data_IF_425748257659
#
_entry.id   IF_425748257659
#
_cell.length_a   1.000
_cell.length_b   1.000
_cell.length_c   1.000
_cell.angle_alpha   90.00
_cell.angle_beta   90.00
_cell.angle_gamma   90.00
#
_symmetry.space_group_name_H-M   'P 1'
#
loop_
_entity.id
_entity.type
_entity.pdbx_description
1 polymer ?
#
# COMPACT_ATOMS: atom_id res chain seq x y z
N UNK A 1 13.83 -46.08 -17.39
CA UNK A 1 12.92 -44.92 -18.42
C UNK A 1 12.80 -44.10 -17.18
N UNK A 2 13.79 -43.19 -16.89
CA UNK A 2 13.55 -41.96 -15.65
C UNK A 2 12.86 -40.71 -16.85
N UNK A 3 12.01 -40.05 -16.20
CA UNK A 3 11.16 -38.82 -17.33
C UNK A 3 12.36 -37.43 -16.75
N UNK A 4 12.12 -36.72 -17.76
CA UNK A 4 12.75 -35.79 -17.23
C UNK A 4 12.38 -34.67 -16.47
N UNK A 5 11.88 -34.48 -15.13
CA UNK A 5 11.01 -33.72 -14.41
C UNK A 5 12.23 -32.54 -13.39
N UNK A 6 13.24 -32.82 -13.69
CA UNK A 6 14.03 -31.77 -12.82
C UNK A 6 14.46 -30.13 -13.43
N UNK A 7 14.03 -30.18 -15.06
CA UNK A 7 14.60 -29.23 -15.55
C UNK A 7 13.98 -27.20 -15.33
N UNK A 8 12.89 -27.95 -15.06
CA UNK A 8 11.89 -26.33 -14.43
C UNK A 8 12.72 -25.58 -13.61
N UNK A 9 13.13 -26.53 -12.51
CA UNK A 9 13.54 -25.43 -11.15
C UNK A 9 14.48 -24.84 -11.02
N UNK A 10 15.95 -25.42 -11.79
CA UNK A 10 17.13 -24.80 -12.27
C UNK A 10 16.96 -23.28 -12.86
N UNK A 11 15.70 -23.19 -13.91
CA UNK A 11 15.45 -22.04 -14.41
C UNK A 11 15.26 -20.46 -13.68
N UNK A 12 15.20 -21.07 -12.22
CA UNK A 12 14.45 -20.07 -11.37
C UNK A 12 16.05 -19.11 -10.94
N UNK A 13 16.52 -20.41 -10.67
CA UNK A 13 18.32 -19.41 -9.55
C UNK A 13 19.02 -18.98 -10.74
N UNK A 14 19.26 -18.71 -12.14
CA UNK A 14 20.03 -18.20 -13.52
C UNK A 14 19.46 -16.99 -13.62
N UNK A 15 18.46 -16.15 -13.08
CA UNK A 15 18.57 -15.33 -13.47
C UNK A 15 19.49 -14.15 -13.47
N UNK A 16 20.03 -13.31 -14.24
CA UNK A 16 21.08 -12.53 -13.44
C UNK A 16 20.84 -11.36 -12.63
N UNK A 17 20.99 -11.23 -11.68
CA UNK A 17 20.73 -9.93 -10.90
C UNK A 17 20.98 -8.98 -11.69
N UNK A 18 20.56 -8.67 -12.18
CA UNK A 18 19.70 -6.89 -12.95
C UNK A 18 19.73 -5.95 -11.70
N UNK A 19 21.29 -5.31 -11.51
CA UNK A 19 21.30 -4.54 -10.30
C UNK A 19 20.29 -3.37 -10.79
N UNK A 20 19.08 -2.77 -10.40
CA UNK A 20 18.21 -1.81 -10.74
C UNK A 20 19.05 -0.88 -10.41
N UNK A 21 19.54 0.23 -11.30
CA UNK A 21 20.30 1.62 -11.11
C UNK A 21 18.63 2.14 -10.35
N UNK A 22 18.89 2.96 -9.08
CA UNK A 22 18.18 3.53 -8.38
C UNK A 22 18.87 4.63 -9.37
N UNK A 23 18.16 5.71 -9.80
CA UNK A 23 18.55 7.18 -10.67
C UNK A 23 18.71 7.83 -9.78
N UNK A 24 19.52 8.10 -8.91
CA UNK A 24 19.37 9.23 -7.53
C UNK A 24 20.47 10.68 -7.89
N UNK A 25 20.29 11.63 -8.30
CA UNK A 25 20.76 12.77 -8.56
C UNK A 25 20.67 13.76 -7.49
N UNK A 26 21.61 14.52 -7.23
CA UNK A 26 21.70 15.69 -6.26
C UNK A 26 21.63 16.90 -7.45
N UNK A 27 20.19 17.80 -6.81
CA UNK A 27 19.65 19.14 -7.57
C UNK A 27 19.96 20.05 -6.40
N UNK A 28 21.06 20.56 -5.96
CA UNK A 28 21.55 21.70 -5.42
C UNK A 28 21.02 20.62 -3.64
N UNK A 29 20.26 21.32 -3.05
CA UNK A 29 20.24 20.83 -1.35
C UNK A 29 19.24 19.38 -1.42
N UNK A 30 18.65 18.83 -2.71
CA UNK A 30 17.50 18.22 -3.20
C UNK A 30 17.89 16.92 -3.78
N UNK A 31 17.54 15.70 -3.25
CA UNK A 31 18.02 14.53 -3.66
C UNK A 31 16.57 14.18 -4.44
N UNK A 32 16.92 13.92 -5.66
CA UNK A 32 16.14 13.60 -6.78
C UNK A 32 15.92 12.21 -7.38
N UNK A 33 15.27 11.07 -6.61
CA UNK A 33 15.16 9.38 -7.21
C UNK A 33 13.96 9.14 -7.58
N UNK A 34 14.49 8.66 -8.50
CA UNK A 34 13.62 7.53 -9.37
C UNK A 34 13.68 6.02 -9.09
N UNK A 35 12.70 5.39 -8.70
CA UNK A 35 12.52 4.23 -8.46
C UNK A 35 11.38 3.66 -8.07
N UNK A 36 11.11 2.26 -7.76
CA UNK A 36 10.05 1.32 -7.28
C UNK A 36 9.22 1.45 -6.01
N UNK A 37 9.88 2.28 -5.39
CA UNK A 37 9.31 2.85 -4.07
C UNK A 37 9.16 3.83 -3.75
N UNK A 38 7.97 4.83 -3.47
CA UNK A 38 7.78 6.36 -3.21
C UNK A 38 8.26 6.17 -1.69
N UNK A 39 8.61 7.69 -1.46
CA UNK A 39 9.72 8.14 -0.34
C UNK A 39 8.35 8.41 1.09
N UNK A 40 6.90 8.20 0.63
CA UNK A 40 6.12 8.23 1.44
C UNK A 40 6.18 7.15 1.97
N UNK A 41 6.82 6.82 3.69
CA UNK A 41 7.22 5.30 3.77
C UNK A 41 5.44 5.24 4.92
N UNK A 42 5.22 6.01 6.15
CA UNK A 42 4.58 5.67 6.53
C UNK A 42 2.83 5.36 6.10
N UNK A 43 2.86 6.25 4.39
CA UNK A 43 1.55 6.30 3.46
C UNK A 43 1.41 4.89 3.17
N UNK A 44 2.59 3.65 2.82
CA UNK A 44 2.06 2.77 1.95
C UNK A 44 1.51 1.53 2.85
N UNK A 45 1.19 1.86 4.17
CA UNK A 45 0.52 1.06 5.02
C UNK A 45 -1.00 1.48 5.29
N UNK A 46 -1.32 2.45 5.05
CA UNK A 46 -2.58 3.31 5.57
C UNK A 46 -3.45 3.58 4.41
N UNK A 47 -2.53 3.73 2.84
CA UNK A 47 -3.09 3.97 1.46
C UNK A 47 -3.96 3.21 1.12
N UNK A 48 -5.15 3.08 0.62
CA UNK A 48 -5.73 2.46 -0.67
C UNK A 48 -4.96 1.83 -1.34
N UNK A 49 -5.17 0.46 -1.28
CA UNK A 49 -4.48 -0.52 -1.69
C UNK A 49 -4.80 -0.42 -3.17
N UNK A 50 -3.64 -0.12 -3.92
CA UNK A 50 -3.66 0.14 -5.52
C UNK A 50 -3.58 -0.89 -5.96
N UNK A 51 -4.67 -1.73 -7.19
CA UNK A 51 -3.66 -2.84 -7.73
C UNK A 51 -2.84 -2.03 -8.90
N UNK A 52 -1.47 -2.68 -8.39
CA UNK A 52 -0.53 -2.43 -8.98
C UNK A 52 -0.31 -3.04 -9.97
N UNK A 53 -0.40 -2.03 -11.48
CA UNK A 53 0.04 -2.84 -12.76
C UNK A 53 0.96 -3.72 -13.26
N UNK A 54 1.27 -4.19 -14.45
CA UNK A 54 2.61 -4.95 -14.30
C UNK A 54 4.44 -3.47 -14.57
N UNK A 55 3.88 -2.56 -14.49
CA UNK A 55 4.69 -1.74 -14.65
C UNK A 55 4.46 -0.56 -13.53
N UNK A 56 4.97 -0.20 -12.47
CA UNK A 56 4.76 0.65 -11.69
C UNK A 56 6.12 1.46 -11.56
N UNK A 57 6.11 3.08 -10.73
CA UNK A 57 7.19 3.48 -10.55
C UNK A 57 6.54 5.00 -10.36
N UNK A 58 7.99 5.69 -9.68
CA UNK A 58 7.67 7.36 -9.46
C UNK A 58 8.85 8.11 -9.32
N UNK A 59 8.80 9.65 -9.38
CA UNK A 59 10.10 10.14 -9.09
C UNK A 59 9.96 10.73 -7.78
N UNK A 60 10.66 11.20 -6.88
CA UNK A 60 11.09 11.21 -5.65
C UNK A 60 11.95 12.74 -5.08
N UNK A 61 11.39 13.86 -4.87
CA UNK A 61 12.34 15.12 -4.38
C UNK A 61 12.27 15.23 -2.46
N UNK A 62 13.41 14.76 -2.05
CA UNK A 62 13.35 15.16 -0.85
C UNK A 62 14.82 16.19 -0.90
N UNK A 63 14.59 16.51 0.62
CA UNK A 63 15.52 17.88 1.25
C UNK A 63 15.57 17.32 2.80
N UNK A 64 17.17 17.56 3.14
CA UNK A 64 17.95 17.44 4.07
C UNK A 64 16.75 18.15 5.50
N UNK A 65 16.03 18.84 5.11
CA UNK A 65 14.68 19.58 6.32
C UNK A 65 13.87 18.80 6.49
N UNK A 66 13.78 17.78 5.87
CA UNK A 66 12.21 16.71 6.26
C UNK A 66 11.35 16.91 4.74
N UNK A 67 10.99 17.63 4.50
CA UNK A 67 10.81 18.09 3.42
C UNK A 67 10.60 17.29 2.14
N UNK A 68 9.55 16.62 1.77
CA UNK A 68 9.53 15.64 0.16
C UNK A 68 8.35 15.75 -0.10
N UNK A 69 8.39 15.76 -1.68
CA UNK A 69 7.82 15.77 -3.14
C UNK A 69 7.60 14.99 -3.74
N UNK A 70 7.01 14.19 -4.32
CA UNK A 70 6.96 12.77 -5.08
C UNK A 70 5.73 12.98 -6.25
N UNK A 71 5.89 11.88 -7.22
CA UNK A 71 4.71 11.05 -7.77
C UNK A 71 5.50 9.80 -8.07
N UNK A 72 3.67 8.74 -7.71
CA UNK A 72 4.06 7.97 -8.34
C UNK A 72 2.97 7.27 -8.94
N UNK A 73 3.06 6.05 -9.62
CA UNK A 73 2.18 5.77 -10.97
C UNK A 73 2.47 4.46 -10.41
N UNK A 74 1.00 3.72 -9.45
CA UNK A 74 0.63 2.35 -9.76
C UNK A 74 0.33 1.17 -10.96
N UNK A 75 0.15 2.00 -11.54
CA UNK A 75 -0.06 1.21 -12.77
C UNK A 75 -0.35 2.78 -13.98
N UNK A 76 0.39 2.25 -15.03
CA UNK A 76 0.55 2.96 -15.82
C UNK A 76 -0.50 2.81 -17.47
N UNK A 77 -1.60 2.28 -16.85
CA UNK A 77 -2.56 1.98 -18.18
C UNK A 77 -2.80 1.36 -19.09
N UNK A 78 -1.68 0.56 -19.43
CA UNK A 78 -0.83 -0.15 -20.85
C UNK A 78 -1.75 -1.47 -21.45
N UNK A 79 -2.74 -1.61 -20.30
CA UNK A 79 -3.85 -2.96 -20.86
C UNK A 79 -5.12 -2.13 -20.62
N UNK A 80 -6.22 -2.73 -21.54
CA UNK A 80 -7.74 -2.31 -21.55
C UNK A 80 -8.23 -2.59 -20.15
N UNK A 81 -7.47 -3.68 -19.60
CA UNK A 81 -8.18 -3.52 -17.90
C UNK A 81 -7.50 -2.71 -16.92
N UNK A 82 -6.63 -2.30 -17.36
CA UNK A 82 -5.89 -1.44 -16.49
C UNK A 82 -6.00 -0.02 -16.67
N UNK A 83 -6.05 1.10 -15.70
CA UNK A 83 -6.53 2.34 -15.29
C UNK A 83 -4.87 3.19 -15.26
N UNK A 84 -4.79 4.20 -16.28
CA UNK A 84 -3.38 5.33 -15.60
C UNK A 84 -4.26 6.21 -14.26
N UNK A 85 -2.85 5.64 -13.18
CA UNK A 85 -3.55 6.19 -12.13
C UNK A 85 -2.21 7.19 -11.45
N UNK A 86 -2.15 8.34 -11.20
CA UNK A 86 -0.84 9.23 -10.62
C UNK A 86 -1.19 9.53 -9.47
N UNK A 87 -0.61 9.27 -8.43
CA UNK A 87 -0.51 9.72 -6.86
C UNK A 87 0.52 11.07 -6.86
N UNK A 88 0.05 11.99 -6.93
CA UNK A 88 1.03 13.12 -6.53
C UNK A 88 1.16 13.19 -4.84
N UNK A 89 2.44 13.21 -4.47
CA UNK A 89 2.06 13.50 -3.03
C UNK A 89 2.99 14.72 -2.75
N UNK A 90 2.89 15.12 -1.05
CA UNK A 90 3.74 16.12 -0.45
C UNK A 90 3.50 16.11 1.05
N UNK A 91 4.77 16.02 1.47
CA UNK A 91 4.85 15.39 2.70
C UNK A 91 5.95 15.72 3.59
N UNK A 92 6.23 15.67 5.01
CA UNK A 92 7.31 16.29 6.20
C UNK A 92 7.55 15.00 7.05
N UNK A 93 8.68 14.82 6.63
CA UNK A 93 9.28 13.49 7.96
C UNK A 93 10.48 13.73 8.02
N UNK A 94 10.10 13.54 9.49
CA UNK A 94 11.11 13.85 11.16
C UNK A 94 12.23 13.24 12.01
N UNK A 95 12.43 12.32 11.79
CA UNK A 95 13.48 11.57 12.41
C UNK A 95 14.30 12.08 13.23
N UNK A 96 14.23 11.57 14.68
CA UNK A 96 14.87 12.35 15.54
C UNK A 96 16.26 10.99 16.02
N UNK A 97 16.12 10.01 15.90
CA UNK A 97 16.83 8.56 16.14
C UNK A 97 16.45 7.67 15.32
N UNK A 98 16.88 6.62 15.02
CA UNK A 98 16.41 5.22 14.16
C UNK A 98 15.07 4.68 14.44
N UNK A 99 14.60 5.48 16.05
CA UNK A 99 13.23 4.32 17.02
C UNK A 99 12.05 5.53 16.99
N UNK A 100 12.35 6.82 17.04
CA UNK A 100 11.84 8.30 17.10
C UNK A 100 11.54 8.71 16.01
N UNK A 101 10.18 9.16 15.35
CA UNK A 101 9.98 10.12 14.35
C UNK A 101 8.46 10.45 14.08
N UNK A 102 8.42 11.13 13.49
CA UNK A 102 7.09 11.73 12.87
C UNK A 102 7.11 11.55 11.25
N UNK A 103 6.03 11.29 10.27
CA UNK A 103 5.73 11.52 9.28
C UNK A 103 3.88 11.86 8.89
N UNK A 104 4.10 13.24 7.75
CA UNK A 104 2.83 13.69 7.58
C UNK A 104 2.54 14.52 6.16
N UNK A 105 1.76 14.07 5.57
CA UNK A 105 1.51 14.19 4.41
C UNK A 105 0.44 14.37 3.65
N UNK A 106 -0.34 14.84 2.24
CA UNK A 106 -0.87 14.60 1.46
C UNK A 106 -0.91 13.86 0.02
N UNK A 107 -1.53 12.69 -0.34
CA UNK A 107 -1.77 12.28 -1.72
C UNK A 107 -2.79 13.11 -1.90
N UNK A 108 -2.66 13.28 -3.87
CA UNK A 108 -3.72 13.47 -4.62
C UNK A 108 -3.87 12.56 -5.36
N UNK A 109 -4.61 11.86 -5.65
CA UNK A 109 -4.75 10.64 -6.83
C UNK A 109 -5.94 11.45 -7.55
N UNK A 110 -5.03 10.96 -8.81
CA UNK A 110 -5.76 11.50 -9.96
C UNK A 110 -5.71 10.14 -11.39
N UNK A 111 -7.00 10.27 -12.29
CA UNK A 111 -6.98 9.26 -12.90
C UNK A 111 -7.24 10.12 -14.36
N UNK A 112 -6.16 10.45 -15.13
CA UNK A 112 -6.10 11.48 -16.39
C UNK A 112 -6.93 10.86 -17.44
N UNK A 113 -7.01 9.68 -17.46
CA UNK A 113 -8.14 9.05 -18.61
C UNK A 113 -9.75 8.64 -18.40
N UNK A 114 -10.14 9.17 -17.19
CA UNK A 114 -11.31 8.65 -16.67
C UNK A 114 -12.18 10.34 -16.59
N UNK A 115 -12.91 10.10 -16.17
CA UNK A 115 -14.20 11.50 -15.55
C UNK A 115 -14.63 11.40 -14.82
N UNK A 116 -13.46 10.44 -13.85
CA UNK A 116 -13.52 10.16 -11.87
C UNK A 116 -13.13 11.80 -11.37
N UNK A 117 -14.18 12.19 -10.36
CA UNK A 117 -13.10 13.29 -9.58
C UNK A 117 -11.78 12.50 -9.25
N UNK A 118 -10.85 13.73 -9.07
CA UNK A 118 -9.77 13.40 -8.13
C UNK A 118 -10.12 13.26 -6.88
N UNK A 119 -9.23 12.67 -6.18
CA UNK A 119 -9.05 12.50 -4.51
C UNK A 119 -7.93 12.57 -3.43
N UNK A 120 -8.45 12.75 -2.74
CA UNK A 120 -7.06 13.49 -1.28
C UNK A 120 -7.36 12.72 -0.52
N UNK A 121 -5.81 11.90 0.11
CA UNK A 121 -5.76 11.74 1.34
C UNK A 121 -4.41 12.15 1.88
N UNK A 122 -4.92 12.77 3.28
CA UNK A 122 -4.16 13.09 4.52
C UNK A 122 -3.83 11.94 5.70
N UNK A 123 -2.54 11.71 5.60
CA UNK A 123 -1.97 10.93 6.39
C UNK A 123 -0.91 11.56 7.69
N UNK A 124 -0.56 11.01 8.54
CA UNK A 124 0.20 11.26 9.37
C UNK A 124 0.73 9.67 10.48
N UNK A 125 1.68 9.79 11.03
CA UNK A 125 1.82 8.02 12.42
C UNK A 125 3.28 8.61 12.52
N UNK A 126 3.37 8.28 13.30
CA UNK A 126 4.69 7.91 14.27
C UNK A 126 5.45 6.57 14.25
N UNK A 127 6.70 6.83 14.41
CA UNK A 127 7.55 5.63 14.38
C UNK A 127 7.78 6.17 16.12
N UNK A 128 7.88 4.41 16.70
CA UNK A 128 8.04 4.47 18.56
C UNK A 128 8.66 2.95 18.33
N UNK A 129 10.11 3.21 18.80
CA UNK A 129 10.69 1.90 19.30
C UNK A 129 10.89 0.46 17.94
N UNK A 130 10.95 1.43 17.04
CA UNK A 130 10.90 0.47 15.67
C UNK A 130 9.44 -0.03 14.99
N UNK A 131 8.82 0.59 16.07
CA UNK A 131 7.05 0.26 15.36
C UNK A 131 6.58 1.64 15.13
N UNK A 132 5.62 1.17 14.18
CA UNK A 132 4.92 2.91 13.17
C UNK A 132 3.81 2.64 13.69
N UNK A 133 3.03 3.56 13.90
CA UNK A 133 1.11 3.82 13.90
C UNK A 133 1.21 5.42 13.64
N UNK A 134 -0.18 4.33 12.28
CA UNK A 134 -0.49 5.96 11.44
C UNK A 134 -2.18 6.22 11.92
N UNK A 135 -2.19 6.76 11.01
CA UNK A 135 -4.08 7.60 11.08
C UNK A 135 -3.91 7.90 9.44
N UNK A 136 -4.89 7.56 8.55
CA UNK A 136 -5.02 7.89 7.14
C UNK A 136 -6.69 8.59 6.97
N UNK A 137 -7.13 10.02 6.23
CA UNK A 137 -8.50 10.24 6.25
C UNK A 137 -8.21 10.59 4.62
N UNK A 138 -8.87 10.01 3.95
CA UNK A 138 -9.49 9.74 2.66
C UNK A 138 -10.91 10.52 2.18
N UNK A 139 -10.98 11.61 1.22
CA UNK A 139 -12.11 12.29 0.86
C UNK A 139 -12.20 12.24 -0.45
N UNK A 140 -12.20 10.66 -1.18
CA UNK A 140 -12.91 10.64 -2.25
C UNK A 140 -14.43 11.22 -2.54
N UNK A 141 -15.05 11.87 -3.33
CA UNK A 141 -16.36 12.11 -3.71
C UNK A 141 -17.16 11.15 -3.03
N UNK A 142 -17.11 9.63 -3.64
CA UNK A 142 -18.41 8.70 -3.58
C UNK A 142 -18.12 8.16 -2.05
N UNK A 143 -17.01 7.83 -1.51
CA UNK A 143 -16.55 7.49 -0.45
C UNK A 143 -15.36 8.14 0.09
N UNK A 144 -15.39 8.43 1.51
CA UNK A 144 -14.84 8.46 2.48
C UNK A 144 -14.32 7.70 3.43
N UNK A 145 -12.44 7.43 3.84
CA UNK A 145 -12.45 6.94 4.59
C UNK A 145 -11.64 7.00 5.74
N UNK A 146 -11.60 6.51 6.91
CA UNK A 146 -10.83 6.37 7.80
C UNK A 146 -10.02 5.06 8.19
N UNK A 147 -9.17 5.80 8.05
CA UNK A 147 -7.81 4.52 8.68
C UNK A 147 -6.87 4.50 9.64
N UNK A 148 -6.78 3.29 10.41
CA UNK A 148 -5.82 3.37 11.41
C UNK A 148 -4.61 2.17 11.15
N UNK A 149 -3.55 2.00 11.27
CA UNK A 149 -2.38 1.31 10.95
C UNK A 149 -1.49 1.40 12.37
N UNK A 150 -1.28 0.16 12.45
CA UNK A 150 0.03 -0.38 13.37
C UNK A 150 0.94 -1.28 12.80
N UNK A 151 2.50 -1.12 13.01
CA UNK A 151 3.12 -1.68 12.25
C UNK A 151 3.93 -2.52 14.04
N UNK A 152 3.91 -3.48 14.44
CA UNK A 152 5.11 -4.11 15.15
C UNK A 152 6.28 -4.78 14.92
N UNK A 153 7.03 -4.22 14.05
CA UNK A 153 8.31 -4.67 13.12
C UNK A 153 9.13 -4.81 14.19
N UNK A 154 9.24 -3.19 14.95
CA UNK A 154 10.89 -2.85 15.76
C UNK A 154 11.23 -3.87 16.58
N UNK A 155 10.33 -5.24 17.53
CA UNK A 155 10.69 -5.63 18.49
C UNK A 155 10.08 -7.06 17.98
N UNK A 156 10.35 -7.51 16.71
CA UNK A 156 8.90 -9.04 16.63
C UNK A 156 9.94 -10.44 17.23
N UNK A 157 8.60 -10.79 17.70
CA UNK A 157 8.92 -12.13 18.53
C UNK A 157 9.30 -13.12 17.59
N UNK A 158 10.29 -13.84 17.87
CA UNK A 158 10.70 -14.91 16.78
C UNK A 158 10.75 -14.62 15.39
N UNK A 159 11.37 -12.91 15.47
CA UNK A 159 11.42 -12.72 14.09
C UNK A 159 10.16 -12.53 13.09
N UNK A 160 9.25 -12.24 13.96
CA UNK A 160 7.24 -12.07 12.88
C UNK A 160 7.48 -11.18 13.64
N UNK A 161 6.91 -10.21 12.02
CA UNK A 161 6.60 -8.98 12.31
C UNK A 161 4.88 -9.10 12.40
N UNK A 162 4.08 -8.22 13.12
CA UNK A 162 2.73 -7.76 13.46
C UNK A 162 2.23 -6.81 12.60
N UNK A 163 1.59 -6.73 11.46
CA UNK A 163 0.54 -5.28 11.07
C UNK A 163 -0.48 -5.28 11.40
N UNK A 164 -1.37 -4.37 11.91
CA UNK A 164 -2.97 -4.50 12.32
C UNK A 164 -3.59 -3.29 11.39
N UNK A 165 -4.52 -3.17 10.69
CA UNK A 165 -5.14 -2.13 9.93
C UNK A 165 -6.53 -2.09 10.44
N UNK A 166 -7.35 -1.31 10.32
CA UNK A 166 -8.78 -1.08 10.40
C UNK A 166 -8.75 0.42 10.10
N UNK A 167 -10.42 -0.01 8.89
CA UNK A 167 -10.48 1.37 8.18
C UNK A 167 -12.14 0.86 8.24
N UNK A 168 -12.65 2.36 8.88
CA UNK A 168 -13.94 2.87 8.60
C UNK A 168 -14.12 3.12 7.22
N UNK A 169 -15.17 2.83 6.07
CA UNK A 169 -15.96 3.75 5.02
C UNK A 169 -16.80 4.21 5.09
N UNK A 170 -17.03 5.40 4.46
CA UNK A 170 -18.58 6.43 4.70
C UNK A 170 -18.93 6.35 3.07
N UNK A 171 -20.37 5.69 2.93
CA UNK A 171 -20.34 5.60 1.09
C UNK A 171 -21.36 7.31 1.24
N UNK A 172 -20.55 7.77 -0.04
CA UNK A 172 -21.25 9.31 -0.48
C UNK A 172 -22.72 8.73 -0.48
N UNK A 173 -23.25 7.62 -1.38
CA UNK A 173 -24.08 7.12 -1.88
C UNK A 173 -25.03 5.90 -0.96
N UNK A 174 -25.46 5.68 -0.38
CA UNK A 174 -26.10 4.48 0.09
C UNK A 174 -26.46 3.03 -1.01
N UNK A 175 -25.84 2.36 -0.66
CA UNK A 175 -25.85 1.26 -1.61
C UNK A 175 -27.62 0.18 -1.31
N UNK A 176 -27.80 -0.19 -2.11
CA UNK A 176 -29.20 -1.00 -1.60
C UNK A 176 -28.90 -2.03 -1.54
N UNK A 177 -29.40 -3.31 -0.83
CA UNK A 177 -28.84 -4.44 -0.28
C UNK A 177 -30.72 -5.50 -0.97
N UNK A 178 -30.05 -6.69 -1.00
CA UNK A 178 -30.95 -7.56 -1.66
C UNK A 178 -31.67 -8.52 -0.71
N UNK A 179 -31.38 -8.18 0.46
CA UNK A 179 -31.86 -8.82 2.06
C UNK A 179 -32.97 -7.62 2.59
N UNK A 180 -33.02 -6.25 1.48
CA UNK A 180 -33.98 -5.34 1.68
C UNK A 180 -33.07 -3.69 2.35
N UNK A 181 -33.36 -3.11 2.42
CA UNK A 181 -32.57 -1.80 3.29
C UNK A 181 -31.24 -0.82 2.17
N UNK A 182 -30.28 -0.61 3.22
CA UNK A 182 -29.52 0.30 2.47
C UNK A 182 -28.40 0.34 3.28
N UNK A 183 -27.09 0.32 2.70
CA UNK A 183 -25.69 0.64 3.26
C UNK A 183 -24.93 1.81 3.40
N UNK A 184 -25.16 2.45 4.39
CA UNK A 184 -24.36 3.58 3.75
C UNK A 184 -22.82 4.07 4.82
N UNK A 185 -22.02 2.72 5.39
CA UNK A 185 -20.87 2.73 6.17
C UNK A 185 -20.92 1.69 6.42
N UNK A 186 -19.75 0.93 6.03
CA UNK A 186 -18.71 -0.45 7.04
C UNK A 186 -17.66 -0.19 7.34
N UNK A 187 -16.95 -1.11 8.06
CA UNK A 187 -15.61 -1.56 8.56
C UNK A 187 -15.00 -2.72 7.80
N UNK A 188 -14.03 -3.03 7.66
CA UNK A 188 -13.27 -3.24 7.66
C UNK A 188 -11.88 -3.73 8.25
N UNK A 189 -11.01 -4.75 8.74
CA UNK A 189 -9.81 -5.10 8.78
C UNK A 189 -8.81 -5.90 8.25
N UNK A 190 -7.45 -6.11 8.82
CA UNK A 190 -6.63 -7.04 8.43
C UNK A 190 -5.70 -6.99 9.38
N UNK A 191 -5.08 -8.13 9.57
CA UNK A 191 -4.25 -8.48 10.10
C UNK A 191 -2.69 -9.73 9.33
N UNK A 192 -2.21 -8.79 9.36
CA UNK A 192 -0.64 -9.56 8.13
C UNK A 192 0.63 -10.27 9.91
N UNK A 193 1.10 -11.32 9.25
CA UNK A 193 2.14 -11.79 9.75
C UNK A 193 3.05 -11.78 9.13
N UNK A 194 4.35 -11.17 8.99
CA UNK A 194 5.33 -11.45 7.94
C UNK A 194 6.74 -12.15 8.46
N UNK A 195 7.56 -12.96 7.54
CA UNK A 195 8.29 -12.91 8.38
C UNK A 195 9.75 -13.44 7.24
N UNK A 196 11.04 -12.79 7.16
CA UNK A 196 11.76 -12.57 5.63
C UNK A 196 12.25 -14.22 6.06
N UNK A 197 12.63 -14.81 5.05
CA UNK A 197 13.19 -15.93 4.57
C UNK A 197 13.62 -16.19 3.57
N UNK A 198 15.39 -16.21 3.54
CA UNK A 198 16.13 -16.57 2.22
C UNK A 198 16.13 -15.30 1.28
N UNK A 199 15.66 -14.09 1.35
CA UNK A 199 15.16 -13.28 0.89
C UNK A 199 14.30 -13.13 0.01
N UNK A 200 13.09 -14.08 0.38
CA UNK A 200 11.55 -13.29 0.44
C UNK A 200 10.71 -13.50 1.31
N UNK A 201 9.91 -12.74 1.81
CA UNK A 201 9.18 -12.03 2.90
C UNK A 201 7.89 -12.65 2.67
N UNK A 202 7.60 -13.80 3.76
CA UNK A 202 6.75 -14.35 3.82
C UNK A 202 5.54 -13.97 4.03
N UNK A 203 4.52 -13.62 3.92
CA UNK A 203 2.98 -12.63 4.92
C UNK A 203 2.22 -13.78 4.49
N UNK A 204 1.73 -14.26 5.80
CA UNK A 204 0.30 -14.23 5.88
C UNK A 204 -0.74 -13.32 6.52
N UNK A 205 -2.35 -13.00 5.98
CA UNK A 205 -2.66 -11.79 6.22
C UNK A 205 -4.49 -12.33 6.22
N UNK A 206 -4.84 -12.38 7.40
CA UNK A 206 -5.87 -12.50 7.80
C UNK A 206 -7.07 -11.43 7.41
N UNK A 207 -8.17 -10.75 6.91
CA UNK A 207 -8.89 -9.98 6.97
C UNK A 207 -9.86 -10.06 6.84
N UNK A 208 -11.26 -9.15 7.13
CA UNK A 208 -12.45 -9.66 7.09
C UNK A 208 -13.24 -8.19 7.26
N UNK A 209 -14.63 -7.89 7.23
CA UNK A 209 -15.51 -6.90 7.26
C UNK A 209 -16.36 -7.25 8.04
N UNK A 210 -17.71 -5.83 8.78
CA UNK A 210 -18.30 -5.93 9.55
C UNK A 210 -19.51 -6.23 8.36
N UNK A 211 -19.65 -6.48 7.50
CA UNK A 211 -20.63 -6.89 6.41
C UNK A 211 -20.49 -8.25 5.84
N UNK A 212 -21.88 -8.92 5.49
CA UNK A 212 -22.24 -10.25 5.51
C UNK A 212 -23.45 -10.28 4.41
N UNK A 213 -23.37 -11.99 3.54
CA UNK A 213 -24.23 -12.44 2.91
C UNK A 213 -24.60 -11.22 1.75
N UNK A 214 -26.63 -10.88 2.04
CA UNK A 214 -26.51 -9.62 0.90
C UNK A 214 -26.13 -8.65 1.02
N UNK A 215 -25.18 -8.07 2.53
CA UNK A 215 -24.83 -6.63 2.22
C UNK A 215 -23.75 -6.04 1.89
N UNK A 216 -22.97 -7.52 1.21
CA UNK A 216 -21.54 -8.11 0.43
C UNK A 216 -21.96 -7.17 -0.76
N UNK A 217 -22.70 -6.75 -1.46
CA UNK A 217 -22.90 -5.87 -2.31
C UNK A 217 -22.14 -4.46 -2.72
N UNK A 218 -22.06 -3.72 -1.15
CA UNK A 218 -21.79 -2.82 -0.68
C UNK A 218 -20.52 -2.97 -0.65
N UNK A 219 -19.72 -3.57 -0.53
CA UNK A 219 -17.94 -3.90 0.04
C UNK A 219 -17.15 -3.14 -1.12
N UNK A 220 -16.54 -2.37 -0.68
CA UNK A 220 -15.36 -1.74 -1.67
C UNK A 220 -14.46 -1.40 -0.67
N UNK A 221 -13.85 -2.12 0.24
CA UNK A 221 -12.42 -2.01 0.99
C UNK A 221 -11.31 -2.73 0.17
N UNK A 222 -10.50 -3.14 1.20
CA UNK A 222 -9.45 -3.30 1.31
C UNK A 222 -9.48 -4.59 0.05
N UNK A 223 -10.02 -5.70 0.25
CA UNK A 223 -10.16 -6.82 -0.23
C UNK A 223 -11.26 -6.72 -1.71
N UNK A 224 -10.54 -8.08 -2.21
CA UNK A 224 -11.84 -8.50 -3.61
C UNK A 224 -12.99 -8.51 -2.63
N UNK A 225 -13.19 -9.42 -1.58
CA UNK A 225 -14.41 -10.18 -1.27
C UNK A 225 -14.38 -9.26 0.48
N UNK A 226 -15.68 -9.34 0.81
CA UNK A 226 -16.28 -8.95 2.48
C UNK A 226 -16.00 -9.94 3.32
N UNK A 227 -16.64 -10.95 3.15
CA UNK A 227 -16.10 -11.92 4.17
C UNK A 227 -14.28 -12.14 4.33
N UNK A 228 -14.42 -12.82 5.49
CA UNK A 228 -13.19 -13.47 5.86
C UNK A 228 -11.88 -14.12 4.56
N UNK A 229 -10.86 -13.48 4.40
CA UNK A 229 -10.10 -13.99 3.47
C UNK A 229 -8.97 -14.22 4.15
N UNK A 230 -8.16 -15.13 3.83
CA UNK A 230 -6.93 -16.02 4.64
C UNK A 230 -5.87 -15.26 3.08
N UNK A 231 -4.96 -14.54 3.17
CA UNK A 231 -4.24 -14.65 1.95
C UNK A 231 -2.79 -14.66 2.44
N UNK A 232 -1.96 -15.95 1.35
CA UNK A 232 -0.60 -15.80 1.65
C UNK A 232 -0.09 -15.64 0.63
N UNK A 233 1.35 -14.57 0.67
CA UNK A 233 1.98 -13.50 -0.28
C UNK A 233 3.26 -14.14 0.23
N UNK A 234 4.00 -14.60 -0.54
CA UNK A 234 5.41 -14.48 -1.09
C UNK A 234 5.91 -13.42 -1.66
N UNK A 235 6.57 -12.62 -1.44
CA UNK A 235 7.24 -11.13 -1.93
C UNK A 235 8.91 -11.04 -2.22
N UNK A 236 9.18 -10.93 -3.40
CA UNK A 236 10.77 -10.82 -2.77
C UNK A 236 11.26 -9.52 -4.03
N UNK A 237 11.85 -8.87 -3.23
CA UNK A 237 11.93 -7.19 -3.95
C UNK A 237 13.37 -7.64 -4.72
N UNK A 238 13.74 -7.07 -5.81
CA UNK A 238 14.74 -7.31 -6.58
C UNK A 238 15.23 -6.35 -6.40
N UNK A 239 15.46 -5.62 -5.39
CA UNK A 239 16.27 -4.15 -5.00
C UNK A 239 16.14 -3.45 -3.88
#
# INVERSE_FOLDING_TARGET
>A
MLKPSFLLISALLASPVSHAQVFQRELGDFDLKLGTTPTRSMAQGLVKPTSSGSFHGGLDLSHDSGWYAGQWSPSVGLSPSSKLEVDSYLGYKQPFDQTLGYELGMIHYSYPKLETLDSHEFFGGLTLLGSRFGAAFSNDPDKRNSTLFADLGGNAPFGIGVSVKYTNHQLGNPVSITSGGYVNSFNDWSVKLSRPWMGIDLNLIYSDSNLNGGDCSAYSGQNAECDGLLTFKAERSFY
#
